data_IF_146272220651
#
_entry.id   IF_146272220651
#
_cell.length_a   1.000
_cell.length_b   1.000
_cell.length_c   1.000
_cell.angle_alpha   90.00
_cell.angle_beta   90.00
_cell.angle_gamma   90.00
#
_symmetry.space_group_name_H-M   'P 1'
#
loop_
_entity.id
_entity.type
_entity.pdbx_description
1 polymer ?
#
# COMPACT_ATOMS: atom_id res chain seq x y z
N UNK A 1 12.42 -12.62 -0.26
CA UNK A 1 11.20 -12.16 -1.23
C UNK A 1 10.60 -10.92 -0.51
N UNK A 2 10.44 -10.25 -1.20
CA UNK A 2 9.72 -8.59 -0.90
C UNK A 2 8.07 -8.90 -2.05
N UNK A 3 7.17 -8.09 -0.98
CA UNK A 3 5.81 -7.79 -1.51
C UNK A 3 5.38 -6.23 -1.32
N UNK A 4 5.98 -5.87 -2.69
CA UNK A 4 5.49 -4.12 -2.84
C UNK A 4 3.76 -4.15 -2.96
N UNK A 5 3.39 -3.04 -2.41
CA UNK A 5 1.33 -2.82 -2.57
C UNK A 5 1.22 -1.94 -2.82
N UNK A 6 0.78 -1.24 -3.53
CA UNK A 6 0.07 0.64 -3.78
C UNK A 6 -0.84 0.18 -4.05
N UNK A 7 -1.75 1.44 -3.79
CA UNK A 7 -3.12 1.75 -4.51
C UNK A 7 -2.88 2.20 -6.02
N UNK A 8 -3.94 1.23 -6.49
CA UNK A 8 -4.22 2.08 -7.94
C UNK A 8 -4.86 2.93 -8.45
N UNK A 9 -6.23 3.37 -7.60
CA UNK A 9 -7.16 4.06 -8.48
C UNK A 9 -7.35 5.19 -7.05
N UNK A 10 -7.51 5.06 -5.80
CA UNK A 10 -7.85 6.28 -4.94
C UNK A 10 -6.33 6.24 -3.91
N UNK A 11 -6.13 7.69 -3.88
CA UNK A 11 -5.09 8.11 -2.78
C UNK A 11 -5.41 7.80 -1.56
N UNK A 12 -6.52 7.34 -1.47
CA UNK A 12 -7.23 7.22 0.73
C UNK A 12 -6.94 5.44 0.62
N UNK A 13 -6.87 4.51 0.17
CA UNK A 13 -6.95 3.38 0.23
C UNK A 13 -5.88 2.98 0.88
N UNK A 14 -6.46 2.12 1.73
CA UNK A 14 -4.94 1.53 2.72
C UNK A 14 -5.26 0.07 2.24
N UNK A 15 -4.12 -0.86 2.30
CA UNK A 15 -3.67 -2.01 2.47
C UNK A 15 -2.89 -2.38 3.38
N UNK A 16 -3.20 -3.91 4.24
CA UNK A 16 -2.94 -4.55 4.94
C UNK A 16 -2.63 -5.79 4.67
N UNK A 17 -1.07 -6.02 4.87
CA UNK A 17 -0.63 -7.52 4.39
C UNK A 17 -0.63 -8.95 6.15
N UNK A 18 -0.94 -9.52 5.42
CA UNK A 18 -0.55 -10.76 6.26
C UNK A 18 -0.11 -11.96 5.44
N UNK A 19 0.49 -12.46 6.53
CA UNK A 19 1.65 -13.55 6.33
C UNK A 19 1.10 -15.09 7.42
N UNK A 20 0.64 -16.37 6.65
CA UNK A 20 -0.10 -17.08 7.26
C UNK A 20 -0.48 -16.79 8.55
N UNK A 21 -1.65 -15.78 8.27
CA UNK A 21 -2.63 -15.75 9.16
C UNK A 21 -2.16 -13.88 9.81
N UNK A 22 -1.10 -13.64 9.78
CA UNK A 22 -0.68 -13.15 11.51
C UNK A 22 -0.21 -10.87 10.21
N UNK A 23 -0.75 -10.53 10.48
CA UNK A 23 -0.26 -9.12 9.80
C UNK A 23 1.13 -8.72 10.28
N UNK A 24 1.52 -8.34 9.29
CA UNK A 24 3.04 -7.75 9.29
C UNK A 24 3.10 -6.49 8.77
N UNK A 25 2.05 -5.03 8.48
CA UNK A 25 1.73 -4.36 8.04
C UNK A 25 1.20 -3.62 7.45
N UNK A 26 0.82 -2.39 7.14
CA UNK A 26 0.09 -1.87 6.14
C UNK A 26 0.89 -0.69 5.54
N UNK A 27 0.14 -0.62 3.93
CA UNK A 27 0.89 0.74 3.28
C UNK A 27 0.51 1.81 4.09
N UNK A 28 1.16 2.68 3.94
CA UNK A 28 1.96 4.06 4.28
C UNK A 28 1.95 5.19 3.21
N UNK A 29 1.40 6.39 3.57
CA UNK A 29 1.34 7.44 2.96
C UNK A 29 2.42 8.06 2.55
N UNK A 30 2.71 9.31 2.33
CA UNK A 30 4.36 10.12 2.47
C UNK A 30 4.77 10.15 3.46
N UNK A 31 6.13 9.68 3.81
CA UNK A 31 6.87 9.66 5.13
C UNK A 31 7.14 11.65 5.57
N UNK A 32 7.08 12.31 4.81
CA UNK A 32 7.35 13.52 5.05
C UNK A 32 6.11 14.24 5.84
N UNK A 33 4.78 13.38 6.08
CA UNK A 33 3.72 13.70 6.81
C UNK A 33 4.34 13.64 8.51
N UNK A 34 5.01 12.85 8.91
CA UNK A 34 5.93 12.78 10.08
C UNK A 34 6.58 14.06 10.38
N UNK A 35 7.17 14.46 9.55
CA UNK A 35 7.80 15.75 9.42
C UNK A 35 6.59 16.87 10.17
N UNK A 36 5.57 16.99 9.64
CA UNK A 36 4.33 17.67 9.84
C UNK A 36 3.35 17.10 11.31
N UNK A 37 4.03 16.77 12.17
CA UNK A 37 3.38 15.91 12.79
C UNK A 37 1.92 15.34 12.90
N UNK A 38 1.67 14.65 11.73
CA UNK A 38 0.06 13.63 10.81
C UNK A 38 0.94 12.23 11.06
N UNK A 39 0.37 11.42 10.81
CA UNK A 39 0.30 10.21 10.57
C UNK A 39 0.06 9.57 9.54
N UNK A 40 1.13 9.07 8.76
CA UNK A 40 1.48 8.62 7.25
C UNK A 40 0.39 7.21 7.07
N UNK A 41 -0.04 6.59 8.54
CA UNK A 41 -1.04 5.70 8.18
C UNK A 41 -2.45 6.38 8.19
N UNK A 42 -2.93 7.12 8.48
CA UNK A 42 -4.15 7.86 8.99
C UNK A 42 -4.73 7.87 7.28
N UNK A 43 -5.50 7.57 6.55
CA UNK A 43 -6.16 7.98 5.43
C UNK A 43 -7.08 9.00 5.14
N UNK A 44 -6.73 9.54 6.57
CA UNK A 44 -7.47 10.94 6.61
C UNK A 44 -6.46 12.17 6.56
N UNK A 45 -5.40 11.69 6.53
CA UNK A 45 -4.07 12.51 6.15
C UNK A 45 -4.05 12.47 4.51
N UNK A 46 -4.49 11.80 3.65
CA UNK A 46 -4.96 12.05 2.09
C UNK A 46 -5.78 13.14 1.42
N UNK A 47 -5.81 13.38 1.03
CA UNK A 47 -6.58 14.39 0.02
C UNK A 47 -7.17 12.85 -1.00
N UNK A 48 -8.68 13.13 -0.62
CA UNK A 48 -9.63 11.83 -1.72
C UNK A 48 -9.26 12.12 -3.15
N UNK A 49 -8.53 11.63 -4.36
CA UNK A 49 -7.88 11.57 -5.80
C UNK A 49 -7.91 10.94 -6.09
N UNK A 50 -7.84 10.70 -7.50
CA UNK A 50 -7.69 9.43 -8.46
C UNK A 50 -6.20 9.63 -8.66
N UNK A 51 -5.56 8.37 -8.05
CA UNK A 51 -4.18 8.61 -8.44
C UNK A 51 -3.92 7.59 -10.01
N UNK A 52 -4.89 7.60 -10.47
CA UNK A 52 -5.05 7.18 -12.28
C UNK A 52 -5.12 5.36 -11.91
N UNK A 53 -4.62 4.55 -13.24
CA UNK A 53 -4.97 3.23 -13.52
C UNK A 53 -2.98 2.50 -13.62
N UNK A 54 -3.23 1.43 -13.80
CA UNK A 54 -1.65 0.95 -14.02
C UNK A 54 -1.20 1.63 -15.48
N UNK A 55 0.18 1.98 -14.97
CA UNK A 55 1.06 2.17 -14.25
C UNK A 55 0.85 3.33 -13.46
N UNK A 56 0.47 3.98 -13.83
CA UNK A 56 0.50 5.54 -13.29
C UNK A 56 0.07 5.69 -11.92
N UNK A 57 -0.52 5.01 -11.21
CA UNK A 57 -1.62 5.33 -10.03
C UNK A 57 -0.49 4.74 -8.66
N UNK A 58 0.24 3.41 -9.10
CA UNK A 58 1.12 2.82 -8.33
C UNK A 58 2.74 3.82 -8.47
N UNK A 59 2.77 4.34 -9.13
CA UNK A 59 3.89 5.07 -9.33
C UNK A 59 3.53 6.20 -8.62
N UNK A 60 2.75 7.05 -9.01
CA UNK A 60 2.11 8.60 -7.81
C UNK A 60 1.90 7.87 -6.53
N UNK A 61 1.71 6.59 -6.11
CA UNK A 61 1.21 6.29 -4.39
C UNK A 61 2.69 6.07 -4.25
N UNK A 62 4.04 5.83 -4.82
CA UNK A 62 5.53 5.34 -4.35
C UNK A 62 5.97 7.30 -4.35
N UNK A 63 5.47 8.20 -4.93
CA UNK A 63 5.83 9.29 -5.21
C UNK A 63 5.07 10.19 -3.69
N UNK A 64 4.47 9.68 -3.17
CA UNK A 64 3.78 10.52 -1.88
C UNK A 64 2.21 10.84 -2.40
N UNK A 65 1.83 10.05 -3.64
CA UNK A 65 0.16 10.84 -3.59
C UNK A 65 -0.60 9.84 -3.18
N UNK A 66 -0.37 8.97 -2.30
CA UNK A 66 -1.18 7.50 -2.20
C UNK A 66 -1.14 6.80 -0.92
N UNK A 67 -1.03 5.56 -0.74
CA UNK A 67 -0.71 4.87 -0.08
C UNK A 67 0.40 3.72 -0.49
N UNK A 68 1.61 3.34 -0.25
CA UNK A 68 2.26 2.37 -0.38
C UNK A 68 2.87 1.50 0.45
N UNK A 69 3.65 0.17 0.53
CA UNK A 69 4.61 -0.20 1.40
C UNK A 69 5.34 -1.48 0.85
N UNK A 70 6.34 -1.87 0.98
CA UNK A 70 7.59 -2.99 0.51
C UNK A 70 7.58 -4.30 2.11
N UNK A 71 7.34 -5.13 1.80
CA UNK A 71 6.98 -6.31 3.00
C UNK A 71 7.58 -7.17 2.70
N UNK A 72 8.75 -7.39 3.76
CA UNK A 72 9.99 -8.86 3.41
C UNK A 72 8.95 -10.29 4.29
N UNK A 73 8.93 -10.77 2.93
CA UNK A 73 8.01 -11.90 3.23
C UNK A 73 8.93 -13.01 4.01
N UNK A 74 8.56 -13.64 5.04
CA UNK A 74 9.69 -14.62 5.79
C UNK A 74 9.89 -16.04 4.56
N UNK A 75 10.93 -16.85 5.06
CA UNK A 75 11.29 -17.53 3.94
C UNK A 75 10.65 -18.80 4.58
N UNK A 76 9.89 -19.73 3.82
CA UNK A 76 9.03 -20.80 3.67
C UNK A 76 7.62 -20.34 4.70
N UNK A 77 7.08 -19.25 4.47
CA UNK A 77 5.54 -18.52 4.50
C UNK A 77 4.71 -19.53 3.58
N UNK A 78 3.49 -19.90 3.68
CA UNK A 78 2.26 -21.01 2.89
C UNK A 78 1.55 -19.94 2.55
N UNK A 79 1.33 -18.61 2.90
CA UNK A 79 0.04 -17.66 2.80
C UNK A 79 0.69 -16.42 2.54
N UNK A 80 0.10 -15.69 1.33
CA UNK A 80 -0.04 -14.01 1.75
C UNK A 80 -1.05 -13.45 1.10
N UNK A 81 -1.69 -12.80 2.21
CA UNK A 81 -3.16 -12.20 1.57
C UNK A 81 -2.95 -10.79 2.31
N UNK A 82 -3.11 -9.90 1.44
CA UNK A 82 -3.12 -8.38 1.00
C UNK A 82 -4.81 -7.96 1.18
N UNK A 83 -5.54 -7.59 2.22
CA UNK A 83 -6.32 -6.45 2.42
C UNK A 83 -6.60 -5.36 2.69
N UNK A 84 -7.61 -5.13 1.46
CA UNK A 84 -7.78 -3.37 1.62
C UNK A 84 -8.64 -3.20 2.69
N UNK A 85 -8.09 -2.62 3.93
CA UNK A 85 -8.79 -1.69 5.53
C UNK A 85 -9.81 -0.53 5.26
N UNK A 86 -9.09 0.43 3.95
CA UNK A 86 -9.60 1.54 3.93
C UNK A 86 -10.13 1.73 2.53
N UNK A 87 -11.09 1.51 2.15
CA UNK A 87 -11.64 1.27 0.85
C UNK A 87 -12.02 3.22 0.16
N UNK A 88 -11.13 3.91 -1.11
CA UNK A 88 -12.00 4.64 -1.32
C UNK A 88 -13.41 4.85 -1.39
N UNK A 89 -14.35 6.01 -1.52
CA UNK A 89 -15.27 5.83 -1.53
C UNK A 89 -16.11 6.58 -2.69
N UNK A 90 -15.10 6.80 -3.95
CA UNK A 90 -15.22 7.74 -5.31
C UNK A 90 -15.56 6.31 -6.32
N UNK A 91 -14.48 5.47 -6.12
CA UNK A 91 -14.46 4.69 -7.13
C UNK A 91 -14.25 3.04 -6.69
N UNK A 92 -14.19 2.08 -7.52
CA UNK A 92 -14.13 0.85 -7.45
C UNK A 92 -12.64 0.37 -7.24
N UNK A 93 -12.64 0.67 -5.88
CA UNK A 93 -11.20 0.09 -4.75
C UNK A 93 -10.17 -1.05 -5.69
N UNK A 94 -9.07 -0.56 -5.92
CA UNK A 94 -8.28 -1.33 -6.74
C UNK A 94 -6.75 -1.41 -5.70
N UNK A 95 -6.12 -2.54 -5.91
CA UNK A 95 -4.43 -2.58 -5.31
C UNK A 95 -3.88 -3.13 -6.62
N UNK A 96 -2.34 -2.65 -6.90
CA UNK A 96 -1.41 -3.24 -7.82
C UNK A 96 -0.36 -3.57 -6.37
N UNK A 97 0.39 -4.78 -7.04
CA UNK A 97 1.43 -5.25 -6.19
C UNK A 97 2.57 -5.95 -7.13
N UNK A 98 3.55 -6.42 -6.84
CA UNK A 98 4.98 -6.94 -7.37
C UNK A 98 5.73 -7.37 -6.32
N UNK A 99 5.77 -8.81 -6.75
CA UNK A 99 7.10 -9.54 -6.02
C UNK A 99 8.05 -9.89 -6.48
N UNK A 100 9.14 -9.34 -5.63
CA UNK A 100 10.71 -9.14 -5.75
C UNK A 100 10.97 -10.32 -5.32
N UNK A 101 11.66 -11.34 -6.08
CA UNK A 101 12.22 -12.58 -5.64
C UNK A 101 14.48 -12.33 -5.12
N UNK A 102 14.19 -12.29 -4.10
CA UNK A 102 15.50 -12.41 -3.83
C UNK A 102 16.77 -12.91 -4.55
N UNK A 103 18.02 -12.34 -4.99
CA UNK A 103 19.01 -13.28 -5.91
C UNK A 103 19.40 -14.63 -4.58
N UNK A 104 19.73 -15.45 -4.56
CA UNK A 104 20.20 -16.63 -4.21
C UNK A 104 21.87 -16.40 -4.14
#
# INVERSE_FOLDING_TARGET
MALSVADQRGTTEQHAVFVDGKEIGRTHGALSLKGRWQDPYDPAMMLDDHVGDVPHGPVKCVVGRGFWGSFKIPKGSKSVVVKMIHPTTNFNGAGAYRIDKGRN
#
